data_IF_844216540407
#
_entry.id   IF_844216540407
#
_cell.length_a   1.000
_cell.length_b   1.000
_cell.length_c   1.000
_cell.angle_alpha   90.00
_cell.angle_beta   90.00
_cell.angle_gamma   90.00
#
_symmetry.space_group_name_H-M   'P 1'
#
loop_
_entity.id
_entity.type
_entity.pdbx_description
1 polymer ?
#
# COMPACT_ATOMS: atom_id res chain seq x y z
N UNK A 1 -32.38 30.38 -40.36
CA UNK A 1 -30.95 30.12 -39.93
C UNK A 1 -31.08 30.08 -38.30
N UNK A 2 -31.99 30.57 -37.78
CA UNK A 2 -32.14 29.91 -36.09
C UNK A 2 -32.90 28.70 -35.78
N UNK A 3 -33.04 27.75 -36.76
CA UNK A 3 -33.82 26.24 -36.54
C UNK A 3 -32.60 25.65 -36.71
N UNK A 4 -31.80 25.54 -37.17
CA UNK A 4 -30.34 25.02 -36.77
C UNK A 4 -29.96 24.56 -35.67
N UNK A 5 -29.97 26.04 -35.22
CA UNK A 5 -29.00 26.38 -33.87
C UNK A 5 -29.54 25.89 -32.60
N UNK A 6 -31.18 25.54 -32.52
CA UNK A 6 -31.72 24.32 -31.84
C UNK A 6 -31.81 23.17 -31.87
N UNK A 7 -31.39 22.77 -33.37
CA UNK A 7 -31.61 21.15 -33.00
C UNK A 7 -30.09 20.95 -32.45
N UNK A 8 -29.21 21.33 -33.07
CA UNK A 8 -27.72 21.17 -32.40
C UNK A 8 -27.70 21.40 -31.05
N UNK A 9 -28.19 22.35 -30.46
CA UNK A 9 -28.40 22.51 -28.98
C UNK A 9 -29.12 21.07 -28.51
N UNK A 10 -30.49 20.38 -29.10
CA UNK A 10 -30.89 19.28 -28.33
C UNK A 10 -30.34 17.85 -28.81
N UNK A 11 -29.39 18.37 -30.16
CA UNK A 11 -28.12 16.97 -30.15
C UNK A 11 -26.93 16.81 -29.29
N UNK A 12 -26.94 17.97 -29.42
CA UNK A 12 -25.59 17.87 -28.06
C UNK A 12 -25.99 17.41 -26.40
N UNK A 13 -27.46 17.92 -26.09
CA UNK A 13 -28.03 17.44 -24.65
C UNK A 13 -28.02 16.40 -24.66
N UNK A 14 -28.90 15.28 -25.69
CA UNK A 14 -29.08 14.25 -25.59
C UNK A 14 -27.41 13.57 -25.98
N UNK A 15 -26.87 13.78 -26.56
CA UNK A 15 -25.01 13.01 -26.84
C UNK A 15 -24.47 12.94 -25.19
N UNK A 16 -24.92 14.22 -24.36
CA UNK A 16 -24.10 14.46 -23.49
C UNK A 16 -24.92 13.52 -22.35
N UNK A 17 -26.09 13.69 -22.59
CA UNK A 17 -26.73 12.68 -21.12
C UNK A 17 -27.32 11.12 -21.89
N UNK A 18 -26.41 11.19 -22.77
CA UNK A 18 -26.11 8.78 -23.06
C UNK A 18 -24.78 8.89 -22.65
N UNK A 19 -24.24 9.84 -23.06
CA UNK A 19 -22.74 10.00 -22.41
C UNK A 19 -22.44 9.74 -21.06
N UNK A 20 -23.31 10.69 -20.30
CA UNK A 20 -23.12 10.80 -18.88
C UNK A 20 -24.25 9.18 -18.32
N UNK A 21 -25.36 8.89 -19.37
CA UNK A 21 -26.07 7.59 -18.84
C UNK A 21 -24.93 6.38 -19.14
N UNK A 22 -24.12 6.59 -20.00
CA UNK A 22 -23.39 5.36 -19.99
C UNK A 22 -22.04 5.46 -19.02
N UNK A 23 -21.53 6.33 -18.94
CA UNK A 23 -20.37 6.57 -17.30
C UNK A 23 -21.26 5.78 -16.13
N UNK A 24 -22.55 6.52 -15.92
CA UNK A 24 -23.01 6.02 -14.75
C UNK A 24 -23.40 4.76 -14.77
N UNK A 25 -23.73 3.74 -16.03
CA UNK A 25 -23.76 3.00 -16.04
C UNK A 25 -22.94 1.69 -15.84
N UNK A 26 -21.71 2.11 -16.20
CA UNK A 26 -20.27 1.28 -16.00
C UNK A 26 -20.09 1.40 -14.98
N UNK A 27 -20.03 1.98 -14.00
CA UNK A 27 -19.55 2.28 -12.54
C UNK A 27 -20.37 1.37 -11.27
N UNK A 28 -21.53 0.70 -11.88
CA UNK A 28 -22.25 0.16 -10.91
C UNK A 28 -21.64 -1.30 -10.11
N UNK A 29 -20.63 -1.64 -10.47
CA UNK A 29 -20.03 -2.73 -10.55
C UNK A 29 -18.24 -3.12 -10.45
N UNK A 30 -18.04 -1.90 -10.41
CA UNK A 30 -16.30 -1.55 -10.78
C UNK A 30 -15.84 -1.50 -9.58
N UNK A 31 -14.60 -1.33 -8.87
CA UNK A 31 -14.14 -0.85 -7.50
C UNK A 31 -13.20 0.20 -8.77
N UNK A 32 -13.01 1.67 -7.61
CA UNK A 32 -12.20 2.34 -8.16
C UNK A 32 -10.52 1.99 -8.61
N UNK A 33 -10.26 2.41 -9.67
CA UNK A 33 -8.98 1.85 -10.25
C UNK A 33 -8.38 2.12 -8.82
N UNK A 34 -7.59 3.01 -8.51
CA UNK A 34 -6.93 3.41 -6.94
C UNK A 34 -7.31 2.68 -6.07
N UNK A 35 -8.54 2.38 -5.52
CA UNK A 35 -9.00 1.60 -4.65
C UNK A 35 -7.95 0.59 -4.52
N UNK A 36 -8.28 -0.28 -6.01
CA UNK A 36 -8.05 -1.82 -5.81
C UNK A 36 -6.31 -1.89 -6.27
N UNK A 37 -5.55 -0.41 -6.56
CA UNK A 37 -4.48 -0.74 -6.48
C UNK A 37 -3.63 -0.32 -5.42
N UNK A 38 -4.44 0.23 -3.89
CA UNK A 38 -4.23 0.22 -3.14
C UNK A 38 -4.22 -1.07 -2.37
N UNK A 39 -5.36 -1.56 -2.64
CA UNK A 39 -5.48 -3.12 -1.94
C UNK A 39 -4.52 -3.99 -2.14
N UNK A 40 -4.29 -3.92 -3.49
CA UNK A 40 -2.85 -4.93 -4.03
C UNK A 40 -2.06 -4.86 -3.41
N UNK A 41 -1.45 -3.45 -3.41
CA UNK A 41 0.25 -3.04 -2.28
C UNK A 41 -0.31 -3.23 -1.13
N UNK A 42 -1.17 -3.08 -0.73
CA UNK A 42 -1.11 -3.65 1.43
C UNK A 42 -1.26 -5.09 1.48
N UNK A 43 -2.08 -5.97 0.14
CA UNK A 43 -1.69 -7.58 0.29
C UNK A 43 0.30 -7.94 0.29
N UNK A 44 0.68 -7.39 -1.14
CA UNK A 44 1.61 -7.14 -1.39
C UNK A 44 3.12 -6.95 -0.30
N UNK A 45 2.55 -6.18 0.37
CA UNK A 45 3.28 -5.37 1.43
C UNK A 45 3.14 -6.05 2.53
N UNK A 46 2.29 -6.86 2.78
CA UNK A 46 1.72 -7.94 4.01
C UNK A 46 2.58 -9.14 3.76
N UNK A 47 2.17 -9.72 2.55
CA UNK A 47 2.93 -11.11 2.14
C UNK A 47 4.44 -10.84 2.23
N UNK A 48 4.81 -9.63 1.76
CA UNK A 48 6.33 -10.07 1.85
C UNK A 48 7.08 -9.49 2.88
N UNK A 49 6.61 -8.87 4.13
CA UNK A 49 6.79 -8.80 5.51
C UNK A 49 6.52 -9.65 6.31
N UNK A 50 5.68 -11.11 5.71
CA UNK A 50 5.61 -11.95 6.65
C UNK A 50 6.76 -13.09 6.03
N UNK A 51 7.05 -12.85 4.84
CA UNK A 51 8.28 -13.80 4.19
C UNK A 51 9.85 -12.57 4.82
N UNK A 52 9.48 -11.41 5.18
CA UNK A 52 10.62 -11.05 5.96
C UNK A 52 10.78 -10.83 7.21
N UNK A 53 9.59 -11.32 7.89
CA UNK A 53 10.05 -11.49 9.14
C UNK A 53 11.19 -12.13 10.06
N UNK A 54 11.46 -13.35 9.04
CA UNK A 54 12.85 -14.17 10.03
C UNK A 54 13.90 -13.30 9.82
N UNK A 55 14.14 -12.65 8.90
CA UNK A 55 15.40 -12.08 8.53
C UNK A 55 15.60 -10.76 9.72
N UNK A 56 14.72 -9.94 9.70
CA UNK A 56 14.36 -8.37 10.44
C UNK A 56 14.74 -9.30 12.04
N UNK A 57 13.52 -9.99 12.77
CA UNK A 57 14.52 -10.97 13.98
C UNK A 57 15.59 -10.99 14.21
N UNK A 58 16.32 -12.22 13.06
CA UNK A 58 18.00 -12.46 13.17
C UNK A 58 18.73 -10.91 13.58
N UNK A 59 17.93 -9.66 12.97
CA UNK A 59 19.20 -8.72 13.07
C UNK A 59 18.83 -8.08 14.40
N UNK A 60 17.45 -8.09 15.02
CA UNK A 60 17.26 -7.53 16.27
C UNK A 60 18.20 -8.85 17.24
N UNK A 61 18.63 -9.84 17.09
CA UNK A 61 19.68 -10.71 17.94
C UNK A 61 18.42 -11.79 18.26
N UNK A 62 17.18 -11.70 18.02
CA UNK A 62 16.33 -13.05 17.95
C UNK A 62 15.35 -12.69 19.35
N UNK A 63 15.50 -11.48 19.53
CA UNK A 63 14.33 -10.63 20.83
C UNK A 63 13.11 -10.76 20.81
N UNK A 64 12.68 -10.90 19.69
CA UNK A 64 10.94 -11.14 18.95
C UNK A 64 10.74 -12.39 18.74
N UNK A 65 9.22 -12.53 18.86
CA UNK A 65 8.73 -13.94 18.93
C UNK A 65 8.35 -13.79 17.00
N UNK A 66 7.96 -14.66 16.38
CA UNK A 66 8.14 -14.24 14.89
C UNK A 66 6.82 -14.29 14.43
N UNK A 67 5.84 -14.65 15.02
CA UNK A 67 4.42 -14.29 14.88
C UNK A 67 3.95 -12.73 14.92
N UNK A 68 4.18 -12.22 16.46
CA UNK A 68 4.11 -11.18 16.80
C UNK A 68 4.44 -9.94 15.88
N UNK A 69 5.87 -10.27 15.34
CA UNK A 69 6.73 -9.50 14.87
C UNK A 69 5.96 -9.27 13.56
N UNK A 70 5.58 -10.50 12.72
CA UNK A 70 5.05 -10.34 11.29
C UNK A 70 3.48 -9.99 11.51
N UNK A 71 3.06 -9.36 12.46
CA UNK A 71 1.62 -8.84 12.74
C UNK A 71 1.65 -7.67 12.52
N UNK A 72 2.77 -7.01 13.28
CA UNK A 72 3.31 -5.73 13.62
C UNK A 72 3.75 -5.05 12.19
N UNK A 73 4.45 -5.78 11.41
CA UNK A 73 5.12 -5.24 10.25
C UNK A 73 4.08 -5.58 9.41
N UNK A 74 3.08 -6.05 9.64
CA UNK A 74 2.13 -5.90 8.48
C UNK A 74 0.87 -4.90 9.07
N UNK A 75 0.71 -4.77 10.43
CA UNK A 75 -0.01 -3.79 10.59
C UNK A 75 0.79 -2.12 10.25
N UNK A 76 2.06 -1.85 10.18
CA UNK A 76 2.63 -0.93 9.94
C UNK A 76 2.67 -1.02 8.26
N UNK A 77 2.77 -1.70 7.49
CA UNK A 77 2.65 -1.78 5.98
C UNK A 77 1.18 -1.10 5.63
N UNK A 78 0.01 -1.22 6.25
CA UNK A 78 -1.52 -1.40 5.97
C UNK A 78 -1.29 -0.03 6.45
N UNK A 79 -1.46 0.54 7.71
CA UNK A 79 -1.24 1.86 8.09
C UNK A 79 -0.55 3.03 6.45
N UNK A 80 0.32 2.61 6.23
CA UNK A 80 1.38 3.36 5.56
C UNK A 80 0.57 3.45 3.87
N UNK A 81 0.20 2.41 3.39
CA UNK A 81 -1.43 2.55 2.83
C UNK A 81 -2.42 3.21 2.63
N UNK A 82 -2.76 3.07 4.47
CA UNK A 82 -3.96 4.11 4.56
C UNK A 82 -3.58 5.40 4.30
N UNK A 83 -2.55 6.18 5.20
CA UNK A 83 -2.24 7.44 4.86
C UNK A 83 -1.62 7.94 3.57
N UNK A 84 -0.55 6.95 3.07
CA UNK A 84 0.10 8.02 2.24
C UNK A 84 0.02 7.02 1.01
N UNK A 85 -0.25 5.81 0.29
CA UNK A 85 -0.80 4.85 -0.31
C UNK A 85 -1.33 5.62 -1.66
N UNK A 86 -2.53 6.78 -1.48
CA UNK A 86 -3.16 6.94 -2.37
C UNK A 86 -2.29 7.99 -2.87
N UNK A 87 -2.01 8.87 -1.77
CA UNK A 87 -0.67 10.13 -2.48
C UNK A 87 0.47 9.73 -3.39
N UNK A 88 1.12 8.60 -2.64
CA UNK A 88 2.41 8.53 -3.94
C UNK A 88 1.76 7.40 -4.92
N UNK A 89 0.30 6.93 -5.08
CA UNK A 89 -0.21 6.20 -6.64
C UNK A 89 -0.26 7.60 -7.23
N UNK A 90 -0.74 8.67 -6.81
CA UNK A 90 -0.93 9.89 -7.67
C UNK A 90 0.33 10.49 -7.97
N UNK A 91 1.37 10.30 -7.25
CA UNK A 91 2.65 11.15 -7.28
C UNK A 91 3.55 10.11 -8.46
N UNK A 92 3.18 8.71 -8.56
CA UNK A 92 3.90 8.26 -9.50
C UNK A 92 2.93 8.07 -10.78
N UNK A 93 1.39 8.15 -10.78
CA UNK A 93 1.08 8.49 -12.16
C UNK A 93 1.20 10.06 -12.37
N UNK A 94 1.40 10.93 -11.63
CA UNK A 94 1.91 11.88 -12.28
C UNK A 94 3.01 11.96 -13.00
N UNK A 95 3.52 11.35 -12.32
CA UNK A 95 5.69 11.22 -12.53
C UNK A 95 5.50 10.70 -13.78
N UNK A 96 4.37 9.37 -14.10
CA UNK A 96 5.06 8.57 -15.11
C UNK A 96 4.34 9.20 -16.39
N UNK A 97 3.64 10.44 -16.75
CA UNK A 97 3.03 11.31 -17.51
C UNK A 97 4.42 11.61 -18.36
N UNK A 98 5.95 12.23 -17.52
CA UNK A 98 7.32 12.76 -18.24
C UNK A 98 8.02 11.88 -18.32
N UNK A 99 7.57 10.62 -18.19
CA UNK A 99 8.42 8.76 -19.29
C UNK A 99 7.18 8.54 -20.27
N UNK A 100 8.51 7.89 -21.31
CA UNK A 100 7.97 6.79 -22.45
C UNK A 100 7.55 5.99 -21.63
N UNK A 101 5.92 4.80 -22.17
CA UNK A 101 5.55 4.32 -21.60
C UNK A 101 5.97 2.74 -21.22
N UNK A 102 7.97 2.85 -21.80
CA UNK A 102 8.40 1.60 -20.79
C UNK A 102 8.80 1.42 -19.69
N UNK A 103 9.42 3.06 -19.42
CA UNK A 103 9.46 3.34 -18.15
C UNK A 103 8.15 3.80 -16.91
N UNK A 104 6.85 3.68 -17.06
CA UNK A 104 5.95 3.88 -16.18
C UNK A 104 5.85 2.75 -15.15
N UNK A 105 6.14 1.15 -15.59
CA UNK A 105 6.24 0.28 -14.24
C UNK A 105 7.29 0.79 -13.26
N UNK A 106 8.72 1.08 -13.99
CA UNK A 106 9.75 1.49 -12.91
C UNK A 106 9.63 3.05 -12.26
N UNK A 107 8.58 3.50 -12.97
CA UNK A 107 8.26 5.34 -12.11
C UNK A 107 7.49 4.57 -10.71
N UNK A 108 6.54 3.89 -10.87
CA UNK A 108 5.77 3.39 -9.59
C UNK A 108 6.56 2.43 -8.82
N UNK A 109 7.68 1.85 -9.16
CA UNK A 109 8.42 0.90 -8.30
C UNK A 109 9.67 1.82 -7.86
N UNK A 110 10.43 2.99 -8.27
CA UNK A 110 10.89 4.07 -7.39
C UNK A 110 10.34 4.62 -6.33
N UNK A 111 9.05 4.87 -7.20
CA UNK A 111 8.08 5.80 -5.72
C UNK A 111 7.96 4.87 -4.70
N UNK A 112 7.19 3.70 -5.04
CA UNK A 112 7.28 2.58 -4.01
C UNK A 112 8.58 2.21 -2.93
N UNK A 113 9.59 2.36 -3.60
CA UNK A 113 10.91 2.39 -3.15
C UNK A 113 11.32 3.28 -2.11
N UNK A 114 11.30 4.07 -2.60
CA UNK A 114 11.67 5.40 -1.16
C UNK A 114 10.48 5.92 -0.20
N UNK A 115 9.51 5.56 -1.07
CA UNK A 115 8.21 5.80 0.37
C UNK A 115 8.29 4.75 1.07
N UNK A 116 8.12 3.44 0.99
CA UNK A 116 7.77 2.54 1.78
C UNK A 116 9.43 2.41 2.63
N UNK A 117 10.67 2.60 1.84
CA UNK A 117 12.08 2.31 2.74
C UNK A 117 12.39 3.73 3.57
N UNK A 118 11.64 4.80 3.42
CA UNK A 118 11.93 5.75 4.00
C UNK A 118 11.21 5.36 5.41
N UNK A 119 10.09 4.79 4.96
CA UNK A 119 8.85 4.67 6.21
C UNK A 119 9.36 3.37 7.28
N UNK A 120 9.22 2.65 6.35
CA UNK A 120 10.03 0.83 6.97
C UNK A 120 11.34 1.78 7.87
N UNK A 121 12.71 2.41 7.48
CA UNK A 121 13.85 2.61 7.90
C UNK A 121 13.35 3.21 9.20
N UNK A 122 12.57 4.17 9.41
CA UNK A 122 12.27 5.40 10.40
C UNK A 122 11.10 4.23 11.63
N UNK A 123 10.21 3.92 11.30
CA UNK A 123 9.24 3.18 11.82
C UNK A 123 9.60 1.66 12.70
N UNK A 124 10.43 0.84 12.19
CA UNK A 124 10.65 -0.84 12.25
C UNK A 124 12.18 -0.31 13.77
N UNK A 125 13.05 0.37 13.23
CA UNK A 125 13.54 0.85 14.44
C UNK A 125 12.88 1.23 15.49
N UNK A 126 12.56 2.23 15.40
CA UNK A 126 11.33 3.09 16.59
C UNK A 126 10.88 1.95 17.35
N UNK A 127 9.80 1.40 16.40
CA UNK A 127 9.21 0.32 17.36
C UNK A 127 9.94 -0.65 18.23
N UNK A 128 10.90 -1.22 17.51
CA UNK A 128 12.02 -2.12 18.17
C UNK A 128 12.45 -1.66 19.00
N UNK A 129 13.16 -0.14 19.13
CA UNK A 129 13.99 -0.19 20.11
C UNK A 129 12.89 0.30 21.08
N UNK A 130 12.07 1.18 20.91
CA UNK A 130 10.94 1.19 21.72
C UNK A 130 10.56 0.05 22.62
N UNK A 131 10.73 -0.93 22.11
CA UNK A 131 10.66 -2.33 23.07
C UNK A 131 11.27 -2.93 24.22
N UNK A 132 13.07 -3.05 23.18
CA UNK A 132 14.22 -3.12 23.39
C UNK A 132 14.97 -2.37 24.61
N UNK A 133 14.57 -1.21 24.62
CA UNK A 133 15.12 -0.09 25.46
C UNK A 133 14.40 -0.39 26.99
N UNK A 134 13.46 -0.58 27.06
CA UNK A 134 13.05 -0.83 28.55
C UNK A 134 13.12 -2.17 28.79
N UNK A 135 13.36 -3.38 28.22
CA UNK A 135 13.48 -4.59 28.29
C UNK A 135 15.25 -4.54 28.42
N UNK A 136 16.07 -4.12 28.47
CA UNK A 136 17.36 -3.23 28.82
C UNK A 136 18.43 -4.68 28.20
N UNK A 137 17.89 -4.75 26.47
CA UNK A 137 18.28 -5.34 25.20
C UNK A 137 19.06 -4.74 24.79
N UNK A 138 20.40 -5.39 23.56
CA UNK A 138 20.80 -4.29 22.95
C UNK A 138 19.85 -3.74 21.66
N UNK A 139 20.17 -2.39 21.39
CA UNK A 139 19.26 -1.59 20.68
C UNK A 139 19.94 -1.83 19.17
N UNK A 140 18.96 -1.77 18.57
CA UNK A 140 19.43 -1.82 16.48
C UNK A 140 21.08 -1.34 16.66
N UNK A 141 21.89 -1.95 15.63
CA UNK A 141 22.71 -0.89 15.26
C UNK A 141 22.67 -0.19 14.31
N UNK A 142 23.42 0.70 13.77
CA UNK A 142 23.04 1.73 13.01
C UNK A 142 23.42 0.54 11.29
N UNK A 143 23.77 -0.26 11.17
CA UNK A 143 24.04 -0.92 10.25
C UNK A 143 22.87 -2.12 9.67
N UNK A 144 22.07 -2.34 11.33
CA UNK A 144 20.93 -3.03 11.03
C UNK A 144 19.75 -1.97 10.75
N UNK A 145 19.36 -0.73 10.96
CA UNK A 145 18.26 -0.11 10.47
C UNK A 145 18.90 -0.16 9.02
N UNK A 146 20.12 0.21 7.91
CA UNK A 146 20.30 0.28 7.00
C UNK A 146 19.54 -0.50 6.48
N UNK A 147 20.08 -2.15 7.09
CA UNK A 147 19.85 -3.59 6.27
C UNK A 147 17.75 -3.83 6.23
N UNK A 148 17.19 -3.14 7.33
CA UNK A 148 15.84 -3.21 7.29
C UNK A 148 15.27 -2.16 6.68
N UNK A 149 15.41 -0.54 6.19
CA UNK A 149 15.29 0.39 5.03
C UNK A 149 15.34 -0.03 3.79
N UNK A 150 16.69 -0.78 3.81
CA UNK A 150 16.89 -1.62 2.40
C UNK A 150 15.60 -2.90 2.12
N UNK A 151 15.40 -3.57 3.39
CA UNK A 151 14.55 -4.42 3.03
C UNK A 151 13.15 -3.69 2.49
N UNK A 152 12.53 -3.02 3.49
CA UNK A 152 11.80 -2.04 2.87
C UNK A 152 11.45 -1.83 1.73
N UNK A 153 12.65 -0.43 1.18
CA UNK A 153 12.75 -0.35 -0.14
C UNK A 153 12.56 -1.34 -1.04
N UNK A 154 12.71 -2.26 -0.91
CA UNK A 154 12.51 -3.40 -2.16
C UNK A 154 10.93 -4.03 -1.96
N UNK A 155 10.23 -4.38 -0.47
CA UNK A 155 9.22 -4.44 -0.84
C UNK A 155 8.27 -3.50 -1.32
N UNK A 156 8.53 -1.93 -1.26
CA UNK A 156 7.81 -1.05 -1.92
C UNK A 156 7.51 -1.11 -3.14
N UNK A 157 9.05 -1.40 -3.75
CA UNK A 157 9.34 -1.49 -5.30
C UNK A 157 8.43 -2.78 -5.86
N UNK A 158 8.23 -3.87 -5.35
CA UNK A 158 8.02 -4.66 -5.78
C UNK A 158 6.02 -4.51 -5.62
N UNK A 159 5.65 -3.78 -4.00
CA UNK A 159 4.28 -3.58 -4.05
C UNK A 159 3.91 -2.41 -5.63
N UNK A 160 4.23 -1.70 -5.00
CA UNK A 160 3.98 -0.79 -6.03
C UNK A 160 3.80 -1.22 -7.82
N UNK A 161 5.06 -1.82 -8.45
CA UNK A 161 5.03 -2.83 -9.20
C UNK A 161 3.81 -3.49 -9.55
N UNK A 162 3.12 -4.06 -8.71
CA UNK A 162 2.20 -5.25 -8.72
C UNK A 162 1.28 -4.25 -8.65
N UNK A 163 0.87 -3.43 -7.82
CA UNK A 163 0.17 -2.47 -7.96
C UNK A 163 -0.54 -1.85 -9.36
N UNK A 164 0.56 -1.39 -10.15
CA UNK A 164 -0.46 -1.32 -11.54
C UNK A 164 -0.29 -2.18 -12.63
N UNK A 165 0.31 -3.54 -12.23
CA UNK A 165 0.12 -4.73 -13.37
C UNK A 165 -1.29 -5.38 -12.86
N UNK A 166 -1.44 -5.52 -11.67
CA UNK A 166 -2.79 -6.55 -10.68
C UNK A 166 -3.86 -5.30 -10.65
N UNK A 167 -4.01 -3.84 -10.69
CA UNK A 167 -4.67 -3.07 -10.17
C UNK A 167 -5.95 -3.30 -11.11
N UNK A 168 -5.73 -2.93 -12.58
CA UNK A 168 -6.68 -3.22 -13.67
C UNK A 168 -7.64 -4.61 -13.07
N UNK A 169 -6.79 -5.56 -13.35
CA UNK A 169 -7.38 -7.01 -12.88
C UNK A 169 -8.25 -6.68 -11.66
N UNK A 170 -8.09 -6.87 -10.96
CA UNK A 170 -9.07 -6.66 -9.54
C UNK A 170 -10.03 -5.92 -9.28
N UNK A 171 -9.92 -4.45 -10.35
CA UNK A 171 -11.11 -3.47 -10.41
C UNK A 171 -12.36 -4.32 -10.54
N UNK A 172 -12.14 -5.06 -11.70
CA UNK A 172 -13.18 -5.84 -12.59
C UNK A 172 -14.12 -6.89 -11.30
N UNK A 173 -13.44 -7.54 -9.90
CA UNK A 173 -13.45 -8.35 -9.58
C UNK A 173 -13.86 -7.32 -7.94
N UNK A 174 -14.67 -7.15 -8.08
CA UNK A 174 -15.28 -6.17 -6.77
C UNK A 174 -15.18 -7.23 -5.27
N UNK A 175 -16.02 -8.37 -5.35
CA UNK A 175 -15.61 -9.42 -4.22
C UNK A 175 -14.58 -9.77 -3.86
N UNK A 176 -13.77 -10.04 -4.84
CA UNK A 176 -12.64 -10.37 -4.60
C UNK A 176 -11.69 -9.30 -3.77
N UNK A 177 -11.37 -7.97 -4.05
CA UNK A 177 -10.96 -6.66 -3.91
C UNK A 177 -11.36 -6.51 -2.80
N UNK A 178 -12.99 -6.43 -2.07
CA UNK A 178 -13.56 -6.77 -0.94
C UNK A 178 -12.69 -7.71 -0.10
N UNK A 179 -13.05 -8.82 -0.40
CA UNK A 179 -12.26 -9.87 0.01
C UNK A 179 -10.48 -9.96 0.87
N UNK A 180 -9.98 -9.49 -0.22
CA UNK A 180 -8.56 -8.91 0.23
C UNK A 180 -8.29 -7.87 1.24
N UNK A 181 -9.35 -7.31 0.82
CA UNK A 181 -9.37 -6.00 1.88
C UNK A 181 -9.76 -6.32 3.09
N UNK A 182 -10.62 -6.58 3.33
CA UNK A 182 -10.79 -7.31 4.61
C UNK A 182 -10.15 -8.59 5.49
N UNK A 183 -9.33 -8.95 4.71
CA UNK A 183 -8.34 -10.17 5.18
C UNK A 183 -6.93 -9.39 5.58
N UNK A 184 -6.52 -7.86 5.00
CA UNK A 184 -5.52 -7.37 5.06
C UNK A 184 -5.94 -6.49 6.56
N UNK A 185 -7.23 -6.41 6.73
CA UNK A 185 -7.95 -5.14 7.79
C UNK A 185 -7.42 -6.26 9.07
N UNK A 186 -7.92 -7.73 8.84
CA UNK A 186 -8.09 -8.38 10.32
C UNK A 186 -6.25 -8.61 10.36
N UNK A 187 -5.40 -8.72 9.52
CA UNK A 187 -4.08 -8.99 10.15
C UNK A 187 -3.84 -7.70 10.71
N UNK A 188 -3.90 -6.92 10.33
CA UNK A 188 -3.79 -4.94 10.94
C UNK A 188 -4.08 -5.18 12.54
N UNK A 189 -5.34 -5.26 12.08
CA UNK A 189 -5.71 -5.53 13.70
C UNK A 189 -5.20 -6.82 14.79
N UNK A 190 -4.80 -7.87 14.13
CA UNK A 190 -4.38 -8.59 14.68
C UNK A 190 -3.11 -7.81 15.38
N UNK A 191 -2.18 -7.43 14.15
CA UNK A 191 -0.95 -6.52 14.98
C UNK A 191 -1.20 -5.45 15.43
N UNK A 192 -2.03 -5.01 15.74
CA UNK A 192 -3.04 -3.60 17.19
C UNK A 192 -2.81 -4.57 18.14
N UNK A 193 -3.49 -5.97 18.59
CA UNK A 193 -3.78 -6.77 19.23
C UNK A 193 -2.00 -7.25 20.01
N UNK A 194 -1.26 -7.63 19.42
CA UNK A 194 0.13 -7.93 19.56
C UNK A 194 0.79 -6.54 20.47
N UNK A 195 1.02 -5.93 19.34
CA UNK A 195 1.38 -4.39 20.27
C UNK A 195 1.24 -4.38 21.26
N UNK A 196 -0.16 -4.02 21.41
CA UNK A 196 -1.03 -3.63 22.61
C UNK A 196 -0.38 -5.10 24.15
N UNK A 197 -0.46 -6.04 23.18
CA UNK A 197 0.03 -6.71 24.29
C UNK A 197 1.75 -6.45 24.99
N UNK A 198 2.29 -6.06 24.02
CA UNK A 198 3.42 -5.79 23.97
C UNK A 198 3.80 -4.73 25.09
N UNK A 199 3.09 -3.57 25.26
CA UNK A 199 3.31 -2.33 26.32
C UNK A 199 2.71 -2.89 27.33
N UNK A 200 1.40 -3.77 27.40
CA UNK A 200 0.94 -4.23 28.38
C UNK A 200 1.81 -5.02 29.45
N UNK A 201 3.05 -6.00 28.81
CA UNK A 201 3.76 -6.59 29.81
C UNK A 201 5.31 -5.76 29.73
N UNK A 202 5.50 -4.41 29.56
CA UNK A 202 6.44 -3.56 29.67
C UNK A 202 6.08 -2.49 30.72
N UNK A 203 4.82 -2.09 31.25
CA UNK A 203 4.06 -1.66 32.07
C UNK A 203 3.36 -1.55 32.78
#
# INVERSE_FOLDING_TARGET
MMMRMTQDNHMNHETRAVTDASTMREDSGTVPLMAAQGVVMAVTMCVCEIVCAPMVISLSGGAFALVPWAMLACLLAVVFVLILGFAFLWLADNLSHNFSGRLVPLTYGVVGAASFGVWGGLLYPTFMNSILGPAKLALLTSGDVWAIGFNCAVIGMVSFLLAVICGPQLARRRTVCVVLAVVVFVLAAFGAFFLWQFYARLH
#
